data_IF_142497662145
#
_entry.id   IF_142497662145
#
_cell.length_a   1.000
_cell.length_b   1.000
_cell.length_c   1.000
_cell.angle_alpha   90.00
_cell.angle_beta   90.00
_cell.angle_gamma   90.00
#
_symmetry.space_group_name_H-M   'P 1'
#
loop_
_entity.id
_entity.type
_entity.pdbx_description
1 polymer ?
#
# COMPACT_ATOMS: atom_id res chain seq x y z
N UNK A 1 20.81 3.90 29.31
CA UNK A 1 21.43 3.33 27.92
C UNK A 1 20.38 2.78 27.10
N UNK A 2 20.56 3.54 25.88
CA UNK A 2 19.39 2.44 24.71
C UNK A 2 20.53 1.16 23.94
N UNK A 3 20.26 0.15 24.28
CA UNK A 3 21.20 -0.91 23.46
C UNK A 3 20.79 -0.83 21.99
N UNK A 4 22.14 -0.47 21.16
CA UNK A 4 21.99 -0.15 20.04
C UNK A 4 21.61 -1.65 19.22
N UNK A 5 20.63 -2.01 18.79
CA UNK A 5 20.71 -2.85 17.22
C UNK A 5 21.66 -3.06 16.51
N UNK A 6 21.73 -4.61 16.45
CA UNK A 6 22.91 -5.09 15.10
C UNK A 6 22.61 -4.09 14.21
N UNK A 7 21.47 -4.30 13.78
CA UNK A 7 21.25 -3.42 12.53
C UNK A 7 21.45 -1.62 12.53
N UNK A 8 21.58 -0.94 13.50
CA UNK A 8 22.17 0.20 13.57
C UNK A 8 23.61 0.80 13.56
N UNK A 9 24.30 -0.39 13.82
CA UNK A 9 26.06 -0.64 13.70
C UNK A 9 26.15 -0.11 12.35
N UNK A 10 26.01 -0.38 11.38
CA UNK A 10 26.78 -0.05 9.64
C UNK A 10 25.54 -0.69 9.38
N UNK A 11 26.12 0.16 7.92
CA UNK A 11 24.96 -0.15 6.43
C UNK A 11 25.36 -1.60 5.78
N UNK A 12 26.18 -2.23 6.43
CA UNK A 12 26.42 -3.50 6.29
C UNK A 12 25.37 -4.63 7.02
N UNK A 13 25.69 -4.33 8.08
CA UNK A 13 24.88 -5.33 9.47
C UNK A 13 22.97 -4.96 9.70
N UNK A 14 23.03 -3.32 8.63
CA UNK A 14 21.44 -3.80 8.34
C UNK A 14 21.33 -4.83 7.02
N UNK A 15 21.98 -4.19 5.93
CA UNK A 15 21.66 -5.11 4.85
C UNK A 15 22.17 -7.19 5.24
N UNK A 16 22.85 -7.21 6.03
CA UNK A 16 22.51 -8.37 6.32
C UNK A 16 21.13 -8.80 7.64
N UNK A 17 20.87 -7.93 8.19
CA UNK A 17 19.38 -8.22 9.09
C UNK A 17 18.41 -8.40 8.13
N UNK A 18 18.36 -7.40 7.03
CA UNK A 18 16.99 -7.24 5.63
C UNK A 18 17.05 -8.71 5.43
N UNK A 19 18.25 -9.51 4.63
CA UNK A 19 18.65 -10.19 4.00
C UNK A 19 18.33 -11.73 5.16
N UNK A 20 18.46 -11.67 6.43
CA UNK A 20 18.26 -12.78 7.51
C UNK A 20 16.68 -12.40 7.76
N UNK A 21 16.31 -11.56 7.74
CA UNK A 21 14.96 -11.34 8.00
C UNK A 21 13.44 -12.00 6.61
N UNK A 22 14.21 -11.47 5.76
CA UNK A 22 13.73 -12.39 3.78
C UNK A 22 13.56 -13.45 4.05
N UNK A 23 14.91 -14.45 4.41
CA UNK A 23 15.39 -15.88 4.78
C UNK A 23 14.43 -16.21 5.09
N UNK A 24 14.31 -15.88 6.71
CA UNK A 24 12.90 -16.26 8.00
C UNK A 24 11.98 -16.02 7.08
N UNK A 25 11.22 -15.12 6.27
CA UNK A 25 9.81 -14.97 5.89
C UNK A 25 9.77 -16.31 5.00
N UNK A 26 10.46 -16.38 4.21
CA UNK A 26 10.86 -17.52 2.84
C UNK A 26 10.36 -19.16 3.74
N UNK A 27 11.20 -19.24 4.81
CA UNK A 27 11.16 -20.50 5.39
C UNK A 27 9.70 -20.27 6.39
N UNK A 28 9.61 -19.30 7.08
CA UNK A 28 7.95 -19.45 7.35
C UNK A 28 6.82 -19.63 6.62
N UNK A 29 6.86 -18.68 5.75
CA UNK A 29 5.82 -18.93 4.66
C UNK A 29 6.04 -20.64 4.25
N UNK A 30 6.91 -21.40 3.76
CA UNK A 30 6.83 -22.49 3.15
C UNK A 30 6.61 -23.52 4.40
N UNK A 31 6.98 -23.48 5.03
CA UNK A 31 6.34 -23.67 6.49
C UNK A 31 4.98 -23.88 7.00
N UNK A 32 3.91 -22.41 6.64
CA UNK A 32 3.02 -22.13 7.27
C UNK A 32 1.58 -22.91 6.70
N UNK A 33 0.75 -22.92 7.14
CA UNK A 33 -0.89 -23.24 6.81
C UNK A 33 -1.08 -22.22 6.12
N UNK A 34 -0.57 -21.31 5.94
CA UNK A 34 -0.99 -20.31 4.48
C UNK A 34 -1.12 -20.87 3.26
N UNK A 35 -2.48 -20.65 2.84
CA UNK A 35 -2.31 -20.68 1.17
C UNK A 35 -2.26 -19.61 0.32
N UNK A 36 -1.18 -19.54 -0.25
CA UNK A 36 -0.82 -18.20 -1.11
C UNK A 36 -2.10 -18.76 -2.62
N UNK A 37 -2.44 -17.76 -3.42
CA UNK A 37 -3.56 -18.07 -4.38
C UNK A 37 -2.35 -18.15 -5.64
N UNK A 38 -2.87 -19.05 -6.52
CA UNK A 38 -2.24 -19.52 -7.97
C UNK A 38 -2.61 -19.54 -9.27
N UNK A 39 -3.94 -19.73 -8.78
CA UNK A 39 -5.29 -19.84 -10.35
C UNK A 39 -5.31 -18.00 -10.95
N UNK A 40 -5.12 -17.94 -11.70
CA UNK A 40 -5.65 -16.81 -12.31
C UNK A 40 -6.73 -17.24 -13.40
N UNK A 41 -7.77 -16.11 -13.68
CA UNK A 41 -8.33 -16.23 -14.70
C UNK A 41 -8.10 -14.60 -15.78
N UNK A 42 -8.08 -14.54 -16.86
CA UNK A 42 -8.39 -13.53 -18.09
C UNK A 42 -9.72 -12.77 -18.05
N UNK A 43 -10.34 -13.66 -17.81
CA UNK A 43 -11.74 -12.86 -17.99
C UNK A 43 -12.76 -12.74 -16.49
N UNK A 44 -13.00 -10.96 -16.55
CA UNK A 44 -13.48 -10.80 -15.28
C UNK A 44 -14.63 -11.18 -14.69
N UNK A 45 -14.37 -11.58 -13.27
CA UNK A 45 -15.51 -11.76 -12.66
C UNK A 45 -16.51 -10.64 -13.06
N UNK A 46 -17.64 -11.70 -12.49
CA UNK A 46 -19.01 -10.41 -12.47
C UNK A 46 -19.32 -8.72 -11.92
N UNK A 47 -19.16 -9.21 -10.82
CA UNK A 47 -19.46 -7.86 -9.73
C UNK A 47 -17.93 -7.01 -9.35
N UNK A 48 -18.35 -6.06 -10.05
CA UNK A 48 -17.26 -5.06 -9.67
C UNK A 48 -17.66 -4.90 -8.06
N UNK A 49 -16.39 -4.40 -7.43
CA UNK A 49 -16.31 -4.16 -5.84
C UNK A 49 -15.92 -2.84 -5.91
N UNK A 50 -14.74 -2.51 -6.31
CA UNK A 50 -14.12 -0.97 -6.18
C UNK A 50 -13.34 -1.23 -7.43
N UNK A 51 -12.89 -0.13 -8.46
CA UNK A 51 -12.11 -0.06 -9.78
C UNK A 51 -11.02 1.82 -8.71
N UNK A 52 -9.81 1.49 -8.82
CA UNK A 52 -9.24 3.08 -8.90
C UNK A 52 -8.07 2.74 -9.66
N UNK A 53 -7.84 3.98 -10.22
CA UNK A 53 -6.55 4.48 -10.96
C UNK A 53 -5.46 5.57 -10.48
N UNK A 54 -4.29 5.25 -10.12
CA UNK A 54 -2.95 5.98 -9.46
C UNK A 54 -2.44 6.20 -10.82
N UNK A 55 -2.49 7.63 -10.40
CA UNK A 55 -1.28 8.48 -11.76
C UNK A 55 -0.01 8.16 -11.47
N UNK A 56 1.21 7.27 -12.09
CA UNK A 56 2.35 6.94 -12.16
C UNK A 56 3.61 8.23 -11.90
N UNK A 57 3.15 9.18 -13.11
CA UNK A 57 4.07 10.05 -12.98
C UNK A 57 3.86 11.37 -12.18
N UNK A 58 4.15 11.63 -11.02
CA UNK A 58 3.52 12.68 -9.84
C UNK A 58 5.18 13.97 -9.49
N UNK A 59 4.51 14.95 -9.80
CA UNK A 59 5.82 15.88 -9.64
C UNK A 59 6.07 16.10 -8.69
N UNK A 60 7.13 15.56 -7.94
CA UNK A 60 7.21 15.34 -6.36
C UNK A 60 8.56 16.15 -5.79
N UNK A 61 8.31 17.82 -5.36
CA UNK A 61 9.40 18.53 -5.12
C UNK A 61 10.34 18.41 -6.58
N UNK A 62 11.89 18.09 -5.85
CA UNK A 62 12.88 18.35 -6.15
C UNK A 62 13.40 16.99 -6.57
N UNK A 63 12.48 15.71 -6.54
CA UNK A 63 12.52 14.46 -6.89
C UNK A 63 12.95 14.39 -8.79
N UNK A 64 14.04 13.36 -9.37
CA UNK A 64 14.55 13.36 -10.14
C UNK A 64 13.49 13.20 -11.30
N UNK A 65 12.79 13.14 -12.39
CA UNK A 65 11.85 12.88 -13.33
C UNK A 65 11.83 11.21 -13.91
N UNK A 66 13.42 10.86 -13.81
CA UNK A 66 14.00 9.56 -14.42
C UNK A 66 13.60 8.71 -12.98
N UNK A 67 13.43 9.11 -11.82
CA UNK A 67 12.84 7.90 -11.09
C UNK A 67 11.48 7.26 -11.23
N UNK A 68 10.57 8.48 -11.76
CA UNK A 68 9.00 8.38 -12.15
C UNK A 68 9.30 7.51 -13.51
N UNK A 69 9.84 7.74 -14.38
CA UNK A 69 9.86 6.97 -15.66
C UNK A 69 10.60 5.43 -15.14
N UNK A 70 11.83 5.40 -14.27
CA UNK A 70 11.90 4.29 -14.02
C UNK A 70 10.83 3.41 -13.23
N UNK A 71 10.08 4.25 -12.65
CA UNK A 71 8.96 3.49 -11.42
C UNK A 71 7.82 3.26 -12.65
N UNK A 72 7.24 3.51 -13.47
CA UNK A 72 6.19 3.69 -14.85
C UNK A 72 7.13 1.70 -15.14
N UNK A 73 8.28 1.56 -15.20
CA UNK A 73 9.18 0.63 -16.09
C UNK A 73 8.82 -0.91 -14.63
N UNK A 74 9.00 -0.77 -13.52
CA UNK A 74 8.69 -1.16 -12.79
C UNK A 74 7.60 -1.72 -12.09
N UNK A 75 6.15 -0.94 -12.19
CA UNK A 75 5.24 -1.31 -12.51
C UNK A 75 4.68 -1.87 -13.45
N UNK A 76 5.14 -1.55 -14.89
CA UNK A 76 4.79 -2.17 -15.92
C UNK A 76 5.23 -4.18 -15.53
N UNK A 77 6.43 -4.54 -15.40
CA UNK A 77 7.02 -5.69 -14.98
C UNK A 77 6.05 -6.15 -14.03
N UNK A 78 5.56 -5.24 -12.99
CA UNK A 78 5.06 -6.22 -11.77
C UNK A 78 3.48 -6.53 -11.83
N UNK A 79 2.72 -5.17 -12.81
CA UNK A 79 1.27 -5.43 -12.68
C UNK A 79 0.99 -6.99 -13.45
N UNK A 80 1.47 -7.86 -14.48
CA UNK A 80 1.55 -9.23 -14.55
C UNK A 80 1.48 -9.69 -14.07
N UNK A 81 2.06 -9.85 -13.28
CA UNK A 81 2.73 -10.56 -12.04
C UNK A 81 0.84 -11.01 -10.90
N UNK A 82 0.31 -9.66 -10.96
CA UNK A 82 -0.59 -9.86 -10.12
C UNK A 82 -2.08 -10.33 -10.56
N UNK A 83 -2.01 -9.21 -11.50
CA UNK A 83 -3.28 -9.19 -12.93
C UNK A 83 -4.13 -10.54 -13.50
N UNK A 84 -5.67 -11.17 -12.72
CA UNK A 84 -6.10 -12.11 -12.70
C UNK A 84 -6.07 -12.99 -11.78
N UNK A 85 -5.15 -12.66 -10.89
CA UNK A 85 -4.95 -13.62 -9.50
C UNK A 85 -6.70 -13.67 -9.16
N UNK A 86 -6.94 -14.97 -8.59
CA UNK A 86 -7.54 -15.42 -7.98
C UNK A 86 -8.01 -15.63 -6.37
N UNK A 87 -8.25 -14.90 -5.50
CA UNK A 87 -8.30 -15.26 -3.84
C UNK A 87 -9.66 -16.01 -3.50
N UNK A 88 -9.22 -17.32 -3.38
CA UNK A 88 -10.33 -18.15 -3.16
C UNK A 88 -10.04 -18.18 -1.57
N UNK A 89 -11.79 -18.20 -1.00
CA UNK A 89 -12.08 -18.37 0.47
C UNK A 89 -11.04 -19.61 1.11
N UNK A 90 -10.14 -18.59 2.00
CA UNK A 90 -9.08 -19.13 3.03
C UNK A 90 -7.86 -18.95 2.49
N UNK A 91 -7.92 -18.24 1.38
CA UNK A 91 -6.28 -17.73 0.70
C UNK A 91 -5.81 -16.19 1.07
N UNK A 92 -4.62 -16.15 1.46
CA UNK A 92 -3.99 -15.17 2.01
C UNK A 92 -3.16 -15.01 0.72
N UNK A 93 -3.42 -13.75 0.02
CA UNK A 93 -2.79 -12.78 -0.60
C UNK A 93 -1.50 -12.50 0.06
N UNK A 94 0.04 -12.38 -0.84
CA UNK A 94 0.86 -11.79 -0.51
C UNK A 94 1.57 -11.54 -1.93
N UNK A 95 2.02 -10.05 -1.30
CA UNK A 95 2.37 -8.78 -2.69
C UNK A 95 3.67 -9.43 -3.22
N UNK A 96 4.72 -9.62 -2.04
CA UNK A 96 6.07 -10.16 -2.47
C UNK A 96 5.93 -11.47 -2.72
N UNK A 97 5.59 -12.78 -2.49
CA UNK A 97 5.09 -13.71 -3.36
C UNK A 97 4.67 -13.86 -4.49
N UNK A 98 3.80 -13.05 -4.37
CA UNK A 98 3.03 -13.04 -6.47
C UNK A 98 4.59 -12.24 -7.05
N UNK A 99 4.65 -11.50 -6.58
CA UNK A 99 5.72 -10.37 -7.69
C UNK A 99 7.06 -10.58 -7.50
N UNK A 100 7.52 -11.20 -6.58
CA UNK A 100 9.34 -12.03 -6.29
C UNK A 100 9.94 -10.76 -5.81
N UNK A 101 11.16 -10.88 -6.12
CA UNK A 101 12.25 -10.26 -5.64
C UNK A 101 12.16 -9.41 -6.64
N UNK A 102 12.40 -8.01 -6.71
CA UNK A 102 12.92 -7.05 -7.82
C UNK A 102 14.14 -6.68 -8.59
N UNK A 103 14.84 -7.20 -8.84
CA UNK A 103 16.31 -7.03 -9.49
C UNK A 103 16.73 -6.70 -10.98
N UNK A 104 17.84 -5.79 -11.18
CA UNK A 104 18.06 -5.54 -12.48
C UNK A 104 18.43 -6.52 -13.45
N UNK A 105 18.65 -7.47 -13.09
CA UNK A 105 18.57 -9.21 -13.89
C UNK A 105 17.30 -9.22 -14.63
N UNK A 106 16.08 -8.93 -13.81
CA UNK A 106 14.61 -9.14 -14.05
C UNK A 106 13.85 -7.73 -14.86
N UNK A 107 14.98 -6.86 -15.37
CA UNK A 107 14.68 -6.02 -15.83
C UNK A 107 14.30 -4.41 -14.70
N UNK A 108 14.29 -4.54 -13.84
CA UNK A 108 13.65 -3.87 -12.61
C UNK A 108 14.81 -2.51 -12.66
N UNK A 109 14.45 -1.11 -12.99
CA UNK A 109 15.50 -0.03 -12.54
C UNK A 109 15.35 0.28 -11.26
N UNK A 110 16.59 1.62 -10.98
CA UNK A 110 16.09 2.26 -9.88
C UNK A 110 15.38 3.17 -9.78
N UNK A 111 14.51 3.17 -8.55
CA UNK A 111 13.21 4.22 -8.38
C UNK A 111 13.49 4.67 -7.18
N UNK A 112 12.09 5.52 -6.48
CA UNK A 112 12.37 6.26 -5.56
C UNK A 112 12.12 5.10 -4.90
N UNK A 113 12.44 5.19 -3.62
CA UNK A 113 11.94 4.37 -2.39
C UNK A 113 11.94 5.58 -0.97
N UNK A 114 11.47 5.06 0.09
CA UNK A 114 11.05 5.59 1.25
C UNK A 114 11.51 4.82 2.43
N UNK A 115 12.92 5.45 3.14
CA UNK A 115 13.21 4.71 4.22
C UNK A 115 14.02 5.50 5.58
N UNK A 116 13.46 5.23 6.27
CA UNK A 116 13.95 6.16 7.63
C UNK A 116 13.83 7.70 7.68
N UNK A 117 12.26 8.02 7.29
CA UNK A 117 11.57 9.49 6.70
C UNK A 117 12.67 10.26 5.66
N UNK A 118 13.29 9.58 4.36
CA UNK A 118 13.53 10.14 4.09
C UNK A 118 13.71 9.57 2.54
N UNK A 119 13.95 10.44 1.26
CA UNK A 119 13.57 9.47 0.27
C UNK A 119 15.36 9.02 -0.26
N UNK A 120 15.14 7.70 -0.63
CA UNK A 120 16.14 7.56 -1.28
C UNK A 120 16.28 6.36 -2.44
N UNK A 121 16.99 5.68 -3.12
CA UNK A 121 17.06 5.08 -4.21
C UNK A 121 17.00 3.33 -4.06
N UNK A 122 16.36 2.64 -4.91
CA UNK A 122 16.49 1.32 -5.11
C UNK A 122 16.18 0.36 -6.12
N UNK A 123 16.69 -0.63 -6.36
CA UNK A 123 15.83 -1.30 -7.40
C UNK A 123 14.96 -1.83 -7.40
N UNK A 124 13.91 -1.60 -8.20
CA UNK A 124 12.34 -2.02 -7.94
C UNK A 124 11.65 -0.51 -7.07
N UNK A 125 12.09 0.60 -6.82
CA UNK A 125 11.78 1.45 -6.27
C UNK A 125 10.25 1.78 -7.20
N UNK A 126 9.37 2.28 -6.50
CA UNK A 126 7.67 2.66 -6.95
C UNK A 126 7.18 1.89 -6.42
N UNK A 127 6.79 0.55 -5.59
CA UNK A 127 6.37 -0.71 -5.26
C UNK A 127 5.26 -0.15 -4.29
N UNK A 128 5.42 0.89 -3.30
CA UNK A 128 4.55 1.51 -2.61
C UNK A 128 3.25 1.89 -3.11
N UNK A 129 3.28 2.77 -4.64
CA UNK A 129 1.99 2.90 -4.99
C UNK A 129 1.41 1.76 -5.54
N UNK A 130 1.66 1.04 -6.24
CA UNK A 130 1.20 -0.46 -6.62
C UNK A 130 0.85 -1.32 -4.91
N UNK A 131 1.09 -1.55 -3.66
CA UNK A 131 0.58 -1.67 -2.39
C UNK A 131 -0.63 -0.48 -2.09
N UNK A 132 -0.47 0.69 -2.11
CA UNK A 132 -1.43 1.63 -2.21
C UNK A 132 -2.45 1.40 -2.90
N UNK A 133 -2.35 1.13 -3.85
CA UNK A 133 -3.57 0.76 -5.35
C UNK A 133 -4.60 -0.31 -4.63
N UNK A 134 -3.74 -1.54 -4.56
CA UNK A 134 -4.48 -2.77 -3.80
C UNK A 134 -5.19 -2.39 -2.71
N UNK A 135 -4.34 -1.73 -1.86
CA UNK A 135 -5.04 -1.30 -0.26
C UNK A 135 -6.37 -1.31 -0.50
N UNK A 136 -6.21 -0.12 -1.20
CA UNK A 136 -7.38 0.79 -1.21
C UNK A 136 -8.93 -0.13 -1.82
N UNK A 137 -8.31 -0.79 -2.82
CA UNK A 137 -9.24 -1.67 -3.27
C UNK A 137 -10.05 -2.55 -2.10
N UNK A 138 -8.89 -3.29 -1.65
CA UNK A 138 -9.42 -4.14 -0.21
C UNK A 138 -9.97 -4.01 1.14
N UNK A 139 -9.84 -2.58 0.53
CA UNK A 139 -10.77 -1.52 1.74
C UNK A 139 -11.98 -1.32 1.63
N UNK A 140 -12.88 -1.80 0.57
CA UNK A 140 -13.85 -1.81 0.26
C UNK A 140 -14.32 -3.21 -0.04
N UNK A 141 -13.88 -4.39 0.68
CA UNK A 141 -14.46 -5.42 0.61
C UNK A 141 -14.48 -5.82 1.97
N UNK A 142 -14.75 -7.10 2.58
CA UNK A 142 -14.78 -7.97 3.69
C UNK A 142 -13.42 -8.49 3.41
N UNK A 143 -12.19 -8.42 3.52
CA UNK A 143 -10.83 -8.97 3.46
C UNK A 143 -10.40 -8.81 5.09
N UNK A 144 -9.91 -9.35 5.52
CA UNK A 144 -9.05 -9.65 6.31
C UNK A 144 -7.59 -9.45 6.18
N UNK A 145 -7.02 -7.60 6.33
CA UNK A 145 -5.64 -7.47 6.41
C UNK A 145 -4.77 -7.65 7.40
N UNK A 146 -3.81 -8.87 7.13
CA UNK A 146 -3.17 -9.42 8.14
C UNK A 146 -1.99 -8.96 8.03
N UNK A 147 -1.14 -8.01 7.10
CA UNK A 147 -0.05 -7.78 7.12
C UNK A 147 -0.25 -6.50 6.25
N UNK A 148 -0.03 -5.11 7.48
CA UNK A 148 0.21 -3.65 6.64
C UNK A 148 1.30 -3.13 7.24
N UNK A 149 2.36 -2.24 6.95
CA UNK A 149 3.04 -1.64 7.59
C UNK A 149 2.74 0.41 7.04
N UNK A 150 3.24 1.28 7.62
CA UNK A 150 3.13 2.47 7.33
C UNK A 150 3.97 3.28 7.46
N UNK A 151 4.21 4.29 6.75
CA UNK A 151 5.35 5.81 6.88
C UNK A 151 4.77 6.40 7.58
N UNK A 152 4.52 6.04 8.66
CA UNK A 152 3.14 6.80 9.69
C UNK A 152 4.17 8.00 10.40
N UNK A 153 5.01 8.41 10.50
CA UNK A 153 5.37 9.56 11.51
C UNK A 153 5.94 11.02 10.43
N UNK A 154 5.67 10.63 8.67
CA UNK A 154 6.20 11.51 8.09
C UNK A 154 5.54 12.17 7.28
N UNK A 155 4.47 12.76 6.74
CA UNK A 155 4.29 14.02 5.49
C UNK A 155 4.94 14.08 4.41
N UNK A 156 5.28 13.24 3.71
CA UNK A 156 6.48 13.75 2.52
C UNK A 156 6.27 14.54 1.68
N UNK A 157 4.95 14.51 1.26
CA UNK A 157 4.60 15.31 0.34
C UNK A 157 3.28 16.22 0.43
N UNK A 158 2.62 17.23 -0.10
CA UNK A 158 1.60 17.79 -0.26
C UNK A 158 0.90 17.41 -1.00
N UNK A 159 -0.58 17.45 -0.35
CA UNK A 159 -2.11 16.50 -1.24
C UNK A 159 -1.95 17.74 -2.36
N UNK A 160 -1.53 17.18 -3.58
CA UNK A 160 -1.89 17.12 -5.37
C UNK A 160 -3.16 16.66 -5.97
N UNK A 161 -3.94 17.06 -4.73
CA UNK A 161 -5.59 16.29 -5.14
C UNK A 161 -5.91 14.87 -5.08
N UNK A 162 -5.41 14.56 -4.05
CA UNK A 162 -5.74 13.33 -3.30
C UNK A 162 -7.04 12.63 -3.25
N UNK A 163 -7.45 11.64 -3.94
CA UNK A 163 -8.31 11.25 -4.05
C UNK A 163 -8.64 10.23 -2.81
N UNK A 164 -7.28 9.37 -2.35
CA UNK A 164 -7.25 8.66 -0.98
C UNK A 164 -6.56 9.07 0.04
N UNK A 165 -7.76 9.05 0.75
CA UNK A 165 -7.36 9.81 2.15
C UNK A 165 -5.55 9.87 2.69
N UNK A 166 -5.29 10.46 3.18
CA UNK A 166 -3.93 10.66 4.32
C UNK A 166 -4.11 9.93 5.46
N UNK A 167 -2.63 8.62 5.21
CA UNK A 167 -3.15 7.82 6.60
C UNK A 167 -3.36 6.24 5.44
N UNK A 168 -3.92 6.21 4.41
CA UNK A 168 -4.79 4.73 3.77
C UNK A 168 -3.48 4.20 3.59
N UNK A 169 -2.24 4.99 3.42
CA UNK A 169 -0.83 4.30 2.88
C UNK A 169 -0.66 2.85 3.11
N UNK A 170 0.13 2.14 2.23
CA UNK A 170 0.83 1.25 2.43
C UNK A 170 2.70 1.50 2.39
N UNK A 171 3.48 0.90 3.23
CA UNK A 171 4.85 0.37 2.97
C UNK A 171 5.00 -0.73 3.16
N UNK A 172 5.84 -1.01 1.71
CA UNK A 172 6.70 -2.59 1.67
C UNK A 172 8.39 -2.42 1.15
N UNK A 173 8.61 -3.26 1.73
CA UNK A 173 9.70 -3.84 1.29
C UNK A 173 10.06 -5.12 1.43
N UNK A 174 10.86 -5.72 -0.21
CA UNK A 174 10.90 -7.20 -0.66
C UNK A 174 11.20 -7.99 0.82
N UNK A 175 10.21 -8.56 0.96
CA UNK A 175 10.15 -9.92 2.06
C UNK A 175 10.40 -9.40 3.00
N UNK A 176 10.61 -8.27 3.73
CA UNK A 176 11.11 -8.25 4.98
C UNK A 176 9.53 -7.13 5.22
N UNK A 177 9.61 -6.24 4.88
CA UNK A 177 7.90 -5.40 4.74
C UNK A 177 6.72 -5.96 4.24
N UNK A 178 5.63 -6.79 4.11
CA UNK A 178 4.93 -7.47 2.81
C UNK A 178 3.65 -6.62 2.98
N UNK A 179 2.68 -6.75 2.18
CA UNK A 179 1.65 -6.68 2.16
C UNK A 179 0.72 -7.53 2.02
N UNK A 180 -0.43 -8.29 2.96
CA UNK A 180 -1.14 -9.27 2.96
C UNK A 180 -2.45 -8.82 3.77
N UNK A 181 -3.47 -9.57 2.73
CA UNK A 181 -5.31 -9.90 3.07
C UNK A 181 -5.48 -11.47 3.09
N UNK A 182 -6.56 -11.74 3.91
CA UNK A 182 -6.96 -12.94 3.66
C UNK A 182 -8.41 -12.54 3.27
N UNK A 183 -9.17 -14.17 2.78
CA UNK A 183 -10.25 -13.71 2.02
C UNK A 183 -10.96 -15.30 3.24
N UNK A 184 -11.68 -14.71 3.95
CA UNK A 184 -12.38 -15.31 5.27
C UNK A 184 -13.74 -15.83 5.04
N UNK A 185 -14.45 -14.87 3.47
CA UNK A 185 -15.26 -15.31 3.25
C UNK A 185 -15.76 -16.28 2.34
N UNK A 186 -17.05 -16.88 1.51
CA UNK A 186 -17.47 -17.77 0.96
C UNK A 186 -16.87 -17.19 -0.46
N UNK A 187 -16.60 -16.09 -1.13
CA UNK A 187 -16.26 -15.78 -2.30
C UNK A 187 -15.39 -15.34 -2.81
N UNK A 188 -15.42 -16.07 -4.15
CA UNK A 188 -13.76 -15.58 -4.58
C UNK A 188 -13.52 -14.04 -5.35
N UNK A 189 -12.58 -13.40 -5.00
CA UNK A 189 -11.85 -11.90 -5.64
C UNK A 189 -11.19 -12.44 -6.46
N UNK A 190 -11.19 -11.34 -7.16
CA UNK A 190 -9.94 -11.04 -8.17
C UNK A 190 -9.68 -9.95 -8.31
N UNK A 191 -8.37 -9.66 -8.56
CA UNK A 191 -7.19 -8.37 -8.56
C UNK A 191 -7.17 -8.50 -10.42
N UNK A 192 -7.71 -7.21 -11.34
CA UNK A 192 -7.30 -7.19 -12.28
C UNK A 192 -6.42 -5.76 -12.66
N UNK A 193 -5.45 -6.07 -12.72
CA UNK A 193 -4.35 -4.66 -13.15
C UNK A 193 -3.35 -4.80 -14.04
N UNK A 194 -3.81 -3.88 -14.33
CA UNK A 194 -2.64 -3.34 -15.61
C UNK A 194 -2.11 -2.13 -15.60
N UNK A 195 -1.08 -1.57 -16.51
CA UNK A 195 -0.85 -0.22 -16.46
C UNK A 195 -1.03 0.75 -18.09
N UNK A 196 -1.65 2.10 -17.98
CA UNK A 196 -1.12 2.68 -19.41
C UNK A 196 -0.22 3.45 -19.07
N UNK A 197 0.20 4.28 -19.71
CA UNK A 197 1.30 5.79 -20.27
C UNK A 197 1.07 6.33 -19.02
N UNK A 198 -0.06 6.48 -18.64
CA UNK A 198 -0.17 7.86 -17.41
C UNK A 198 -0.73 6.88 -16.15
N UNK A 199 -1.23 6.14 -16.07
CA UNK A 199 -1.98 5.37 -14.77
C UNK A 199 -1.51 4.01 -14.44
N UNK A 200 -1.22 3.14 -13.01
CA UNK A 200 -1.62 2.43 -13.24
C UNK A 200 -3.52 1.71 -12.67
N UNK A 201 -3.56 1.04 -12.87
CA UNK A 201 -5.21 0.65 -13.01
C UNK A 201 -5.65 -0.39 -12.55
N UNK A 202 -6.37 -0.48 -11.45
CA UNK A 202 -7.14 -1.85 -10.85
C UNK A 202 -8.50 -1.45 -10.52
N UNK A 203 -9.23 -3.18 -10.96
CA UNK A 203 -10.61 -3.64 -10.38
C UNK A 203 -9.88 -4.70 -9.14
N UNK A 204 -10.98 -4.53 -7.94
CA UNK A 204 -10.90 -5.80 -7.47
C UNK A 204 -12.54 -6.60 -7.85
N UNK A 205 -12.85 -7.41 -8.26
CA UNK A 205 -13.82 -8.20 -8.56
C UNK A 205 -14.00 -9.54 -7.71
N UNK A 206 -15.63 -9.44 -7.32
CA UNK A 206 -15.65 -10.70 -6.81
C UNK A 206 -16.88 -12.01 -7.84
N UNK A 207 -17.25 -13.31 -7.15
CA UNK A 207 -18.12 -13.63 -8.14
C UNK A 207 -19.71 -13.49 -7.95
N UNK A 208 -19.78 -12.82 -6.94
CA UNK A 208 -21.01 -12.41 -6.88
C UNK A 208 -21.40 -10.85 -5.79
N UNK A 209 -22.58 -10.08 -6.55
CA UNK A 209 -22.33 -8.53 -5.44
C UNK A 209 -22.19 -8.67 -4.39
N UNK A 210 -21.56 -7.96 -3.40
CA UNK A 210 -21.68 -7.68 -2.09
C UNK A 210 -22.99 -7.02 -1.73
N UNK A 211 -23.85 -7.51 -0.61
CA UNK A 211 -24.73 -6.67 0.07
C UNK A 211 -24.03 -6.15 0.88
N UNK A 212 -23.10 -5.53 0.61
CA UNK A 212 -22.85 -4.05 2.01
C UNK A 212 -21.94 -3.23 0.89
N UNK A 213 -21.74 -2.03 1.19
CA UNK A 213 -20.68 -1.12 0.84
C UNK A 213 -20.14 -0.25 1.65
N UNK A 214 -18.47 -0.34 1.65
CA UNK A 214 -17.72 0.57 2.20
C UNK A 214 -17.89 1.92 1.86
N UNK A 215 -17.70 2.89 2.60
CA UNK A 215 -17.36 4.20 2.58
C UNK A 215 -16.01 4.14 3.35
N UNK A 216 -15.25 4.94 3.44
CA UNK A 216 -14.23 5.24 3.77
C UNK A 216 -13.71 6.97 3.59
N UNK A 217 -13.81 7.45 4.90
CA UNK A 217 -13.50 9.34 4.66
C UNK A 217 -12.13 9.24 5.95
N UNK A 218 -11.86 10.67 5.70
CA UNK A 218 -11.14 10.94 6.75
C UNK A 218 -11.70 12.32 7.18
N UNK A 219 -11.84 12.28 8.84
CA UNK A 219 -12.25 13.31 9.49
C UNK A 219 -11.35 13.72 10.19
N UNK A 220 -11.65 15.16 10.70
CA UNK A 220 -10.61 15.86 11.68
C UNK A 220 -9.46 16.53 11.02
N UNK A 221 -9.25 16.68 9.98
CA UNK A 221 -8.23 17.16 9.27
C UNK A 221 -7.88 18.18 9.73
N UNK A 222 -6.32 18.47 9.98
CA UNK A 222 -6.02 19.94 10.34
C UNK A 222 -4.34 19.68 10.51
N UNK A 223 -4.03 20.59 10.56
CA UNK A 223 -2.41 20.97 10.96
C UNK A 223 -2.25 21.64 12.50
N UNK A 224 -1.05 20.98 12.88
CA UNK A 224 -1.35 21.47 14.32
C UNK A 224 0.29 21.73 14.69
N UNK A 225 0.73 22.98 15.18
CA UNK A 225 2.25 23.03 15.25
C UNK A 225 1.64 22.82 16.69
N UNK A 226 3.17 21.94 17.13
CA UNK A 226 3.82 21.20 18.24
C UNK A 226 5.06 21.65 18.57
N UNK A 227 5.58 22.56 19.75
CA UNK A 227 6.88 22.61 19.89
C UNK A 227 8.33 23.08 18.56
N UNK A 228 7.30 23.72 17.95
CA UNK A 228 7.71 24.62 16.18
C UNK A 228 7.82 23.44 15.44
N UNK A 229 7.07 22.49 15.87
CA UNK A 229 7.04 21.78 14.68
C UNK A 229 5.68 21.64 14.26
N UNK A 230 4.97 21.40 12.79
CA UNK A 230 4.14 21.27 12.49
C UNK A 230 3.87 19.56 11.76
N UNK A 231 2.94 19.36 12.12
CA UNK A 231 2.13 17.55 12.41
C UNK A 231 0.72 17.96 11.56
N UNK A 232 0.72 16.86 10.36
CA UNK A 232 -0.56 16.71 9.59
C UNK A 232 -1.02 15.76 10.71
N UNK A 233 -2.76 16.16 11.29
CA UNK A 233 -3.03 15.33 12.48
C UNK A 233 -4.57 14.69 11.47
N UNK A 234 -5.37 13.72 12.14
CA UNK A 234 -6.26 13.64 11.27
C UNK A 234 -6.99 11.90 11.55
N UNK A 235 -8.19 11.61 11.57
CA UNK A 235 -9.10 9.87 11.67
C UNK A 235 -9.58 9.72 10.22
N UNK A 236 -9.25 8.50 9.88
CA UNK A 236 -9.49 7.67 9.18
C UNK A 236 -10.56 6.46 9.20
N UNK A 237 -11.71 6.72 8.83
CA UNK A 237 -12.86 5.31 9.37
C UNK A 237 -13.46 4.99 7.93
N UNK A 238 -13.95 3.66 8.37
CA UNK A 238 -14.44 2.77 7.33
C UNK A 238 -15.83 2.46 7.67
N UNK A 239 -16.95 2.94 6.99
CA UNK A 239 -18.20 2.90 7.34
C UNK A 239 -18.60 1.50 6.81
N UNK A 240 -19.36 0.44 7.28
CA UNK A 240 -20.36 -0.35 6.43
C UNK A 240 -21.45 -0.22 6.43
N UNK A 241 -21.88 -0.25 5.17
CA UNK A 241 -23.69 0.12 4.87
C UNK A 241 -24.42 -1.05 4.16
N UNK A 242 -25.38 -1.16 5.17
CA UNK A 242 -26.71 -2.30 4.07
C UNK A 242 -27.23 -1.38 2.86
N UNK A 243 -26.71 -2.13 1.69
CA UNK A 243 -27.15 -2.07 0.75
C UNK A 243 -28.63 -1.55 0.31
N UNK A 244 -29.18 -2.28 1.09
CA UNK A 244 -30.82 -3.00 0.61
C UNK A 244 -31.74 -1.65 1.58
N UNK A 245 -30.94 -1.78 2.59
CA UNK A 245 -31.36 -0.19 3.80
C UNK A 245 -31.10 0.86 4.13
N UNK A 246 -29.75 0.79 3.28
CA UNK A 246 -28.96 1.86 3.64
C UNK A 246 -28.45 2.13 5.00
N UNK A 247 -29.10 1.18 6.23
CA UNK A 247 -28.50 1.46 7.22
C UNK A 247 -26.68 1.31 7.72
N UNK A 248 -26.51 1.76 8.44
CA UNK A 248 -24.50 1.56 8.77
C UNK A 248 -24.80 0.42 9.48
N UNK A 249 -23.89 -0.79 9.21
CA UNK A 249 -23.79 -1.80 9.90
C UNK A 249 -22.82 -1.85 11.15
N UNK A 250 -21.62 -0.74 10.52
CA UNK A 250 -20.36 -0.93 11.60
C UNK A 250 -19.38 0.26 11.12
N UNK A 251 -19.03 1.10 12.15
CA UNK A 251 -17.97 2.37 11.86
C UNK A 251 -16.23 1.72 12.31
N UNK A 252 -15.66 1.67 11.81
CA UNK A 252 -14.20 1.22 12.66
C UNK A 252 -13.26 2.44 12.05
N UNK A 253 -12.32 2.86 13.16
CA UNK A 253 -11.53 3.89 12.84
C UNK A 253 -10.11 2.67 12.24
N UNK A 254 -10.06 3.35 11.37
CA UNK A 254 -8.63 2.11 10.65
C UNK A 254 -7.47 3.19 10.97
N UNK A 255 -7.27 4.18 10.90
CA UNK A 255 -5.85 5.55 11.76
C UNK A 255 -6.51 6.45 12.14
N UNK A 256 -5.11 6.92 13.22
CA UNK A 256 -5.28 7.80 13.70
C UNK A 256 -3.71 8.77 13.09
N UNK A 257 -4.24 10.00 12.34
CA UNK A 257 -2.52 10.19 11.73
C UNK A 257 -2.09 11.14 12.56
N UNK A 258 -1.27 10.98 12.81
CA UNK A 258 0.36 12.36 13.81
C UNK A 258 1.30 12.27 12.64
N UNK A 259 1.46 12.76 11.86
CA UNK A 259 2.96 12.83 11.15
C UNK A 259 2.82 14.27 10.91
N UNK A 260 4.80 14.16 10.98
CA UNK A 260 5.75 15.20 10.82
C UNK A 260 5.10 15.85 9.32
N UNK A 261 5.53 17.24 9.19
CA UNK A 261 5.52 17.63 8.02
C UNK A 261 6.65 17.91 7.49
N UNK A 262 7.16 17.79 6.59
CA UNK A 262 8.40 17.41 5.78
C UNK A 262 8.24 18.34 4.38
N UNK A 263 7.31 19.36 3.76
CA UNK A 263 7.70 20.06 3.01
C UNK A 263 6.94 21.32 3.35
N UNK A 264 7.11 22.63 2.51
CA UNK A 264 6.97 24.11 2.32
C UNK A 264 5.23 24.10 3.38
N UNK A 265 5.15 24.54 4.38
CA UNK A 265 4.21 24.55 5.12
C UNK A 265 2.93 26.20 4.73
N UNK A 266 3.45 26.69 3.76
CA UNK A 266 3.30 28.75 3.64
C UNK A 266 2.38 28.04 2.62
N UNK A 267 0.83 29.23 3.43
CA UNK A 267 -0.14 29.03 2.47
C UNK A 267 -0.96 28.10 3.73
N UNK A 268 -0.77 26.81 4.37
CA UNK A 268 -1.92 25.83 5.34
C UNK A 268 -1.94 26.72 6.46
N UNK A 269 -2.80 26.23 7.04
CA UNK A 269 -4.17 26.68 7.99
C UNK A 269 -3.56 25.96 9.05
N UNK A 270 -2.84 26.13 9.76
CA UNK A 270 -1.88 25.53 11.11
C UNK A 270 -2.27 25.77 12.44
N UNK A 271 -2.88 25.18 13.08
CA UNK A 271 -3.56 25.61 14.70
C UNK A 271 -2.19 25.39 16.10
N UNK A 272 -2.11 26.58 16.60
CA UNK A 272 -1.30 26.81 17.28
C UNK A 272 -1.78 25.61 18.41
N UNK A 273 -0.63 25.07 19.32
CA UNK A 273 -0.95 24.05 20.28
C UNK A 273 0.03 23.96 21.35
#
# INVERSE_FOLDING_TARGET
MHRRLFCELSPLAYRISVEKSCVLRTLRDGFSAERFPKLRLEAPLPALVCRHNSLIRRTLGRVDPVLQDNKAVNLALAAPKINGILIRPGETFSFWHLVGRPSAANGYRTGMVIANAQTGEAVGGGMCQFSNLIHWMVLHAPLTITEQHHHDQFDLFPDFGRQVPFGTGTSIFYNYLDYRFRNDTEQTYQLLIHTTPTHLCGELRTDAPLAVKYHIAAENERFVREDGVVYRCGEVYRTMVDKTTGNVLSRELLRRNHARVLYDTAGLEIMDR
#
